data_IF_250065352549
#
_entry.id   IF_250065352549
#
_cell.length_a   1.000
_cell.length_b   1.000
_cell.length_c   1.000
_cell.angle_alpha   90.00
_cell.angle_beta   90.00
_cell.angle_gamma   90.00
#
_symmetry.space_group_name_H-M   'P 1'
#
loop_
_entity.id
_entity.type
_entity.pdbx_description
1 polymer ?
#
# COMPACT_ATOMS: atom_id res chain seq x y z
N UNK A 1 -81.21 42.97 18.86
CA UNK A 1 -81.99 43.15 20.18
C UNK A 1 -80.92 43.26 21.81
N UNK A 2 -80.70 43.68 22.32
CA UNK A 2 -80.90 44.15 23.66
C UNK A 2 -82.31 43.30 24.69
N UNK A 3 -81.55 43.30 25.76
CA UNK A 3 -81.23 44.31 27.28
C UNK A 3 -80.79 43.39 28.00
N UNK A 4 -79.54 44.05 28.76
CA UNK A 4 -78.81 43.93 30.00
C UNK A 4 -79.94 43.97 31.40
N UNK A 5 -80.10 43.09 32.17
CA UNK A 5 -80.90 42.77 33.69
C UNK A 5 -79.68 41.84 34.38
N UNK A 6 -79.20 42.32 35.69
CA UNK A 6 -78.86 42.82 36.86
C UNK A 6 -80.48 43.28 37.76
N UNK A 7 -80.44 43.18 38.96
CA UNK A 7 -79.75 43.39 39.82
C UNK A 7 -79.24 41.92 40.38
N UNK A 8 -79.44 41.14 41.42
CA UNK A 8 -78.68 41.93 43.13
C UNK A 8 -78.22 41.39 43.94
N UNK A 9 -77.85 41.63 45.34
CA UNK A 9 -77.23 40.85 46.43
C UNK A 9 -77.57 40.54 47.49
N UNK A 10 -77.31 39.53 48.28
CA UNK A 10 -77.34 38.92 49.89
C UNK A 10 -76.62 37.46 49.47
N UNK A 11 -75.77 37.31 50.50
CA UNK A 11 -75.15 38.09 51.79
C UNK A 11 -75.15 37.64 53.34
N UNK A 12 -74.13 36.46 53.09
CA UNK A 12 -73.43 35.93 54.26
C UNK A 12 -72.32 35.22 54.24
N UNK A 13 -71.14 35.84 55.45
CA UNK A 13 -69.96 35.36 54.65
C UNK A 13 -69.57 34.32 55.88
N UNK A 14 -69.28 33.28 55.88
CA UNK A 14 -68.37 32.18 56.47
C UNK A 14 -67.49 32.15 55.99
N UNK A 15 -66.19 31.97 56.78
CA UNK A 15 -64.83 31.54 56.29
C UNK A 15 -63.93 30.26 57.24
N UNK A 16 -64.67 28.77 56.23
CA UNK A 16 -63.42 27.79 56.77
C UNK A 16 -62.95 27.11 56.20
N UNK A 17 -61.57 27.03 56.16
CA UNK A 17 -60.73 26.79 55.16
C UNK A 17 -59.71 25.41 55.78
N UNK A 18 -59.98 24.44 55.51
CA UNK A 18 -58.77 23.01 54.97
C UNK A 18 -59.69 22.23 54.06
N UNK A 19 -58.06 21.73 53.81
CA UNK A 19 -57.97 21.01 52.52
C UNK A 19 -58.87 19.65 52.11
N UNK A 20 -58.83 19.39 50.62
CA UNK A 20 -58.77 17.89 50.13
C UNK A 20 -59.60 17.88 48.49
N UNK A 21 -59.04 17.24 47.84
CA UNK A 21 -59.85 16.48 47.29
C UNK A 21 -59.45 16.14 45.46
N UNK A 22 -58.85 17.03 44.68
CA UNK A 22 -58.25 17.14 43.64
C UNK A 22 -57.25 16.28 42.85
N UNK A 23 -57.94 15.01 42.16
CA UNK A 23 -57.26 14.34 41.70
C UNK A 23 -56.15 14.55 40.47
N UNK A 24 -54.62 14.83 41.24
CA UNK A 24 -53.51 15.34 40.20
C UNK A 24 -53.51 13.50 39.34
N UNK A 25 -53.71 12.78 38.62
CA UNK A 25 -53.16 11.74 37.63
C UNK A 25 -51.83 12.18 37.57
N UNK A 26 -50.63 11.96 38.40
CA UNK A 26 -49.13 11.70 38.12
C UNK A 26 -48.94 10.87 36.72
N UNK A 27 -49.23 11.92 35.80
CA UNK A 27 -48.42 11.66 34.20
C UNK A 27 -46.96 10.90 34.82
N UNK A 28 -46.43 9.60 34.81
CA UNK A 28 -45.21 9.28 34.63
C UNK A 28 -44.41 9.56 33.90
N UNK A 29 -43.80 10.66 34.66
CA UNK A 29 -42.33 11.40 33.61
C UNK A 29 -41.56 10.30 33.00
N UNK A 30 -41.50 9.87 31.78
CA UNK A 30 -40.52 8.80 31.81
C UNK A 30 -38.89 9.34 31.64
N UNK A 31 -38.29 8.95 32.64
CA UNK A 31 -37.05 9.44 32.87
C UNK A 31 -36.08 9.31 31.84
N UNK A 32 -35.83 9.82 31.09
CA UNK A 32 -34.42 9.96 30.39
C UNK A 32 -33.06 9.67 30.81
N UNK A 33 -32.34 8.50 30.33
CA UNK A 33 -31.02 8.67 30.67
C UNK A 33 -30.47 9.37 30.51
N UNK A 34 -29.68 10.48 31.69
CA UNK A 34 -28.87 11.40 31.66
C UNK A 34 -27.08 11.26 30.72
N UNK A 35 -26.84 11.71 30.29
CA UNK A 35 -25.61 11.84 29.46
C UNK A 35 -24.52 11.85 30.97
N UNK A 36 -24.06 11.16 31.40
CA UNK A 36 -22.75 11.27 32.94
C UNK A 36 -21.97 11.89 32.57
N UNK A 37 -21.12 11.43 31.12
CA UNK A 37 -20.04 12.27 30.90
C UNK A 37 -19.60 12.38 28.75
N UNK A 38 -18.80 12.97 28.34
CA UNK A 38 -18.70 13.00 27.09
C UNK A 38 -17.03 13.03 26.55
N UNK A 39 -16.95 12.19 25.45
CA UNK A 39 -15.35 12.36 25.61
C UNK A 39 -15.52 12.65 23.86
N UNK A 40 -14.61 13.92 23.14
CA UNK A 40 -14.28 13.92 22.19
C UNK A 40 -13.39 12.68 21.60
N UNK A 41 -13.35 11.95 20.75
CA UNK A 41 -11.75 10.89 19.98
C UNK A 41 -12.08 11.21 18.18
N UNK A 42 -11.08 10.49 18.17
CA UNK A 42 -11.00 10.06 16.49
C UNK A 42 -10.25 8.93 16.54
N UNK A 43 -11.23 7.60 16.14
CA UNK A 43 -10.07 6.52 15.77
C UNK A 43 -11.26 6.15 14.79
N UNK A 44 -11.00 4.98 13.76
CA UNK A 44 -11.31 4.23 13.21
C UNK A 44 -11.76 2.72 13.30
N UNK A 45 -13.29 2.22 13.08
CA UNK A 45 -13.40 1.29 13.90
C UNK A 45 -14.64 0.14 12.53
N UNK A 46 -14.31 -1.15 13.08
CA UNK A 46 -15.31 -1.86 12.09
C UNK A 46 -16.89 -2.35 13.19
N UNK A 47 -18.25 -2.15 12.48
CA UNK A 47 -18.95 -2.68 12.81
C UNK A 47 -19.14 -4.62 13.18
N UNK A 48 -19.66 -5.11 13.88
CA UNK A 48 -19.68 -6.22 14.93
C UNK A 48 -20.94 -6.78 15.41
N UNK A 49 -21.19 -8.09 15.48
CA UNK A 49 -22.11 -8.44 15.59
C UNK A 49 -23.63 -8.40 15.61
N UNK A 50 -23.92 -7.40 14.81
CA UNK A 50 -25.10 -6.54 14.62
C UNK A 50 -26.04 -7.86 14.00
N UNK A 51 -25.61 -9.05 13.55
CA UNK A 51 -26.40 -10.08 12.95
C UNK A 51 -27.23 -10.44 14.23
N UNK A 52 -26.80 -10.69 15.73
CA UNK A 52 -27.12 -11.23 16.90
C UNK A 52 -27.99 -10.17 17.95
N UNK A 53 -27.94 -8.60 16.90
CA UNK A 53 -28.12 -7.32 17.99
C UNK A 53 -29.67 -6.88 16.93
N UNK A 54 -30.54 -6.32 18.51
CA UNK A 54 -31.57 -5.61 18.18
C UNK A 54 -31.69 -4.42 18.66
N UNK A 55 -30.73 -3.35 18.97
CA UNK A 55 -30.17 -1.90 19.10
C UNK A 55 -29.88 -1.40 17.58
N UNK A 56 -30.65 -0.60 17.57
CA UNK A 56 -30.63 0.49 15.74
C UNK A 56 -29.28 1.22 16.13
N UNK A 57 -29.06 2.30 15.31
CA UNK A 57 -28.17 3.25 14.71
C UNK A 57 -29.21 5.04 15.64
N UNK A 58 -28.84 5.30 15.99
CA UNK A 58 -29.58 6.26 16.51
C UNK A 58 -29.30 8.19 16.05
N UNK A 59 -29.91 8.72 15.12
CA UNK A 59 -29.64 9.69 14.36
C UNK A 59 -29.15 10.75 15.52
N UNK A 60 -29.63 10.90 15.99
CA UNK A 60 -29.75 12.42 17.07
C UNK A 60 -28.93 12.53 18.11
N UNK A 61 -29.38 11.79 18.98
CA UNK A 61 -28.30 11.09 20.80
C UNK A 61 -28.02 10.04 20.96
N UNK A 62 -27.47 9.81 21.74
CA UNK A 62 -27.71 8.66 22.57
C UNK A 62 -28.88 7.34 22.76
N UNK A 63 -29.15 6.46 22.85
CA UNK A 63 -30.59 5.78 22.75
C UNK A 63 -31.26 6.39 24.04
N UNK A 64 -32.70 6.74 24.24
CA UNK A 64 -33.05 6.99 25.75
C UNK A 64 -32.71 8.30 26.32
N UNK A 65 -32.01 9.20 25.41
CA UNK A 65 -31.49 10.50 26.44
C UNK A 65 -32.23 11.68 26.05
N UNK A 66 -33.39 11.23 24.91
CA UNK A 66 -34.22 12.58 25.04
C UNK A 66 -35.71 11.76 23.98
N UNK A 67 -36.57 13.12 23.46
CA UNK A 67 -37.80 12.13 22.95
C UNK A 67 -36.91 11.96 21.41
N UNK A 68 -36.40 12.70 20.56
CA UNK A 68 -35.69 12.29 19.36
C UNK A 68 -35.12 11.05 19.30
N UNK A 69 -34.21 10.83 20.48
CA UNK A 69 -33.40 9.52 20.40
C UNK A 69 -33.82 8.38 20.58
N UNK A 70 -35.10 8.08 20.12
CA UNK A 70 -36.14 6.95 19.75
C UNK A 70 -35.79 6.88 18.20
N UNK A 71 -35.84 8.02 17.54
CA UNK A 71 -35.60 7.59 16.06
C UNK A 71 -34.04 7.00 16.05
N UNK A 72 -34.50 5.59 15.07
CA UNK A 72 -33.31 4.74 14.67
C UNK A 72 -33.51 4.07 13.10
N UNK A 73 -32.53 4.08 12.75
CA UNK A 73 -32.01 2.78 12.14
C UNK A 73 -32.60 1.65 12.65
N UNK A 74 -33.45 1.15 12.27
CA UNK A 74 -33.76 -0.73 12.16
C UNK A 74 -32.80 -1.46 11.44
N UNK A 75 -32.30 -0.75 10.49
CA UNK A 75 -31.09 -1.52 9.03
C UNK A 75 -30.07 -1.98 10.24
N UNK A 76 -29.74 -1.81 11.47
CA UNK A 76 -28.38 -1.94 12.26
C UNK A 76 -27.81 -3.05 11.26
N UNK A 77 -28.31 -4.28 11.06
CA UNK A 77 -28.21 -5.75 10.37
C UNK A 77 -27.00 -5.21 9.23
N UNK A 78 -27.60 -4.15 8.23
CA UNK A 78 -26.68 -3.79 7.45
C UNK A 78 -25.49 -3.20 7.18
N UNK A 79 -25.04 -2.41 8.32
CA UNK A 79 -23.56 -1.87 9.20
C UNK A 79 -22.73 -3.02 9.38
N UNK A 80 -23.06 -4.36 9.20
CA UNK A 80 -22.27 -5.72 9.58
C UNK A 80 -21.00 -4.77 8.75
N UNK A 81 -19.89 -5.18 9.53
CA UNK A 81 -18.68 -5.05 8.73
C UNK A 81 -18.33 -4.19 7.79
N UNK A 82 -19.01 -2.80 8.38
CA UNK A 82 -18.63 -1.80 8.15
C UNK A 82 -17.80 -0.85 8.57
N UNK A 83 -16.96 0.11 7.63
CA UNK A 83 -15.90 1.04 8.73
C UNK A 83 -16.27 2.08 8.57
N UNK A 84 -16.14 2.71 9.69
CA UNK A 84 -17.10 4.07 10.31
C UNK A 84 -15.37 4.81 10.83
N UNK A 85 -15.88 6.15 10.94
CA UNK A 85 -14.75 6.83 11.85
C UNK A 85 -15.35 7.21 13.17
N UNK A 86 -15.22 6.81 14.19
CA UNK A 86 -15.89 7.37 15.23
C UNK A 86 -15.12 9.01 16.15
N UNK A 87 -16.26 9.95 16.48
CA UNK A 87 -15.74 10.74 16.43
C UNK A 87 -15.49 12.04 18.51
N UNK A 88 -16.42 10.80 18.56
CA UNK A 88 -16.85 10.93 19.99
C UNK A 88 -17.91 9.95 21.45
N UNK A 89 -17.18 9.62 22.19
CA UNK A 89 -17.92 8.81 22.59
C UNK A 89 -18.98 9.45 24.34
N UNK A 90 -20.30 8.67 24.71
CA UNK A 90 -21.28 9.36 25.23
C UNK A 90 -21.18 8.44 26.61
N UNK A 91 -21.03 8.58 27.77
CA UNK A 91 -21.45 7.79 28.77
C UNK A 91 -22.39 7.72 29.60
N UNK A 92 -23.51 6.61 29.33
CA UNK A 92 -25.01 7.61 29.89
C UNK A 92 -25.16 7.10 31.69
N UNK A 93 -25.41 7.47 32.39
CA UNK A 93 -25.86 7.07 33.95
C UNK A 93 -25.85 5.70 34.36
N UNK A 94 -26.57 5.31 33.61
CA UNK A 94 -26.56 3.50 33.97
C UNK A 94 -25.51 2.75 33.05
N UNK A 95 -24.27 3.78 33.10
CA UNK A 95 -22.72 3.43 32.02
C UNK A 95 -23.11 2.47 31.04
N UNK A 96 -24.01 2.86 30.22
CA UNK A 96 -24.16 2.05 28.66
C UNK A 96 -22.99 3.59 28.12
N UNK A 97 -22.20 3.01 27.14
CA UNK A 97 -21.56 4.05 26.21
C UNK A 97 -22.09 3.97 24.57
N UNK A 98 -22.30 4.99 24.36
CA UNK A 98 -22.61 5.24 22.54
C UNK A 98 -21.81 5.79 22.22
N UNK A 99 -21.25 5.44 20.83
CA UNK A 99 -20.36 6.33 19.88
C UNK A 99 -21.06 6.97 19.00
N UNK A 100 -20.44 8.29 18.82
CA UNK A 100 -20.94 8.97 17.64
C UNK A 100 -19.85 8.77 15.94
N UNK A 101 -20.76 8.38 15.06
CA UNK A 101 -19.47 8.18 14.23
C UNK A 101 -20.39 8.77 12.86
N UNK A 102 -19.06 8.68 12.18
CA UNK A 102 -19.79 9.26 10.82
C UNK A 102 -18.82 7.89 9.15
N UNK A 103 -19.88 7.72 7.96
CA UNK A 103 -19.09 7.37 6.94
C UNK A 103 -19.08 7.66 6.02
N UNK A 104 -18.19 7.65 4.98
CA UNK A 104 -17.80 8.99 4.20
C UNK A 104 -17.51 10.20 4.19
N UNK A 105 -17.06 10.19 5.59
CA UNK A 105 -16.99 11.76 5.87
C UNK A 105 -18.66 12.34 6.85
N UNK A 106 -19.82 11.80 6.02
CA UNK A 106 -21.38 12.14 6.83
C UNK A 106 -21.23 12.16 8.20
N UNK A 107 -21.47 12.51 8.97
CA UNK A 107 -22.22 11.89 10.58
C UNK A 107 -23.25 11.70 10.16
N UNK A 108 -23.19 9.99 10.88
CA UNK A 108 -24.76 8.67 10.39
C UNK A 108 -25.13 9.30 11.95
N UNK A 109 -24.72 9.28 12.87
CA UNK A 109 -25.29 9.12 14.46
C UNK A 109 -25.00 8.42 15.36
N UNK A 110 -25.86 7.45 16.20
CA UNK A 110 -24.88 6.71 17.74
C UNK A 110 -25.02 5.59 17.65
N UNK A 111 -24.22 4.54 17.65
CA UNK A 111 -24.44 3.22 17.75
C UNK A 111 -23.89 2.90 19.75
N UNK A 112 -24.26 2.08 20.13
CA UNK A 112 -23.68 1.63 21.64
C UNK A 112 -22.08 0.94 21.31
N UNK A 113 -21.86 1.29 21.65
CA UNK A 113 -19.86 0.93 21.29
C UNK A 113 -19.43 -0.34 21.23
N UNK A 114 -20.16 -1.21 22.09
CA UNK A 114 -20.13 -3.02 21.82
C UNK A 114 -20.15 -3.59 20.67
N UNK A 115 -20.85 -2.44 19.27
CA UNK A 115 -21.25 -2.66 17.93
C UNK A 115 -20.16 -2.36 17.65
N UNK A 116 -18.88 -2.01 17.84
CA UNK A 116 -17.82 -1.20 17.81
C UNK A 116 -16.31 -1.84 18.02
N UNK A 117 -15.50 -2.79 16.97
CA UNK A 117 -14.50 -2.79 17.05
C UNK A 117 -13.02 -2.22 16.91
N UNK A 118 -12.48 -1.89 17.29
CA UNK A 118 -11.18 -0.32 17.04
C UNK A 118 -10.45 -1.04 16.01
N UNK A 119 -10.58 -0.33 14.91
CA UNK A 119 -9.70 -1.47 13.99
C UNK A 119 -8.51 -0.35 13.02
N UNK A 120 -7.58 -1.11 12.77
CA UNK A 120 -6.22 -0.39 11.91
C UNK A 120 -5.38 -1.25 11.08
N UNK A 121 -5.84 -0.65 10.01
CA UNK A 121 -4.65 -1.49 8.57
C UNK A 121 -3.30 -1.53 8.97
N UNK A 122 -3.12 -0.64 9.36
CA UNK A 122 -1.66 0.00 9.91
C UNK A 122 -1.19 -0.44 10.73
N UNK A 123 -1.90 -0.66 12.31
CA UNK A 123 -1.41 -1.55 13.47
C UNK A 123 -1.60 -3.19 12.91
N UNK A 124 -2.77 -3.30 12.24
CA UNK A 124 -3.15 -5.07 12.05
C UNK A 124 -2.13 -5.56 10.99
N UNK A 125 -1.32 -4.90 10.13
CA UNK A 125 -0.48 -4.94 8.95
C UNK A 125 0.94 -5.27 10.32
N UNK A 126 1.16 -4.24 10.97
CA UNK A 126 2.47 -4.18 11.89
C UNK A 126 2.70 -5.84 12.98
N UNK A 127 1.27 -6.61 13.14
CA UNK A 127 1.20 -7.39 13.96
C UNK A 127 1.44 -8.15 12.63
N UNK A 128 0.90 -8.30 11.61
CA UNK A 128 1.33 -9.73 11.00
C UNK A 128 2.80 -9.82 10.35
N UNK A 129 3.42 -8.53 10.41
CA UNK A 129 4.92 -8.10 9.76
C UNK A 129 5.25 -8.80 11.02
N UNK A 130 5.31 -8.59 12.19
CA UNK A 130 6.01 -8.56 13.86
C UNK A 130 6.15 -10.55 13.62
N UNK A 131 4.80 -10.77 13.45
CA UNK A 131 4.56 -12.05 13.56
C UNK A 131 5.37 -13.43 12.58
N UNK A 132 5.52 -12.70 11.34
CA UNK A 132 5.96 -13.28 10.29
C UNK A 132 8.24 -13.30 10.72
N UNK A 133 8.59 -12.84 11.77
CA UNK A 133 9.60 -11.96 11.75
C UNK A 133 10.33 -10.94 10.72
N UNK A 134 9.50 -9.96 9.93
CA UNK A 134 9.80 -9.03 9.11
C UNK A 134 10.84 -7.98 9.65
N UNK A 135 12.01 -7.66 8.94
CA UNK A 135 12.17 -6.30 9.30
C UNK A 135 12.24 -5.47 7.95
N UNK A 136 11.63 -4.05 8.17
CA UNK A 136 11.96 -3.19 6.80
C UNK A 136 10.49 -2.68 6.88
N UNK A 137 10.02 -1.90 5.74
CA UNK A 137 9.07 -1.11 5.93
C UNK A 137 8.22 -1.37 4.30
N UNK A 138 6.66 -1.14 5.16
CA UNK A 138 6.00 -1.37 3.88
C UNK A 138 4.62 -0.69 3.69
N UNK A 139 4.25 -0.79 2.82
CA UNK A 139 2.71 0.12 2.23
C UNK A 139 2.10 -0.34 1.49
N UNK A 140 0.46 -0.43 1.80
CA UNK A 140 -0.56 -1.07 2.11
C UNK A 140 -1.75 -0.23 1.07
N UNK A 141 -2.15 -0.21 0.05
CA UNK A 141 -3.11 0.99 -0.94
C UNK A 141 -4.28 0.07 -1.44
N UNK A 142 -5.27 1.02 -1.50
CA UNK A 142 -6.31 0.24 -2.47
C UNK A 142 -7.09 1.67 -2.97
N UNK A 143 -6.79 1.43 -4.19
CA UNK A 143 -7.09 2.61 -5.12
C UNK A 143 -5.82 3.67 -5.00
N UNK A 144 -4.95 3.92 -5.96
CA UNK A 144 -4.06 5.01 -5.95
C UNK A 144 -4.58 6.53 -5.44
N UNK A 145 -6.08 6.90 -5.18
CA UNK A 145 -6.81 8.18 -4.89
C UNK A 145 -6.84 8.52 -3.41
N UNK A 146 -7.06 7.53 -2.54
CA UNK A 146 -7.31 7.43 -1.21
C UNK A 146 -6.13 7.35 -0.49
N UNK A 147 -5.25 6.85 -1.14
CA UNK A 147 -3.45 6.97 -0.34
C UNK A 147 -2.84 5.76 -0.34
N UNK A 148 -2.21 5.85 1.22
CA UNK A 148 -1.79 4.09 1.59
C UNK A 148 -1.54 4.32 3.06
N UNK A 149 -1.46 3.33 3.76
CA UNK A 149 -0.86 2.87 5.13
C UNK A 149 0.53 2.77 4.58
N UNK A 150 1.14 3.37 5.81
CA UNK A 150 3.03 2.90 5.81
C UNK A 150 3.01 2.17 6.98
N UNK A 151 3.98 1.26 6.98
CA UNK A 151 3.86 0.64 8.40
C UNK A 151 5.30 0.19 8.50
N UNK A 152 6.59 0.33 9.36
CA UNK A 152 8.05 -0.12 9.40
C UNK A 152 7.93 -0.91 10.98
N UNK A 153 8.97 -1.30 10.71
CA UNK A 153 8.92 -2.70 11.69
C UNK A 153 10.61 -3.24 12.21
N UNK A 154 11.22 -3.38 13.25
CA UNK A 154 12.41 -3.75 12.86
C UNK A 154 12.98 -2.71 13.08
N UNK A 155 15.04 -3.00 12.90
CA UNK A 155 15.45 -1.79 12.92
C UNK A 155 16.35 -1.60 11.06
N UNK A 156 16.90 -0.30 10.55
CA UNK A 156 17.66 -0.42 10.09
C UNK A 156 18.71 -0.58 9.82
N UNK A 157 19.45 -0.41 11.25
CA UNK A 157 20.56 -0.73 11.79
C UNK A 157 20.61 -0.85 13.34
N UNK A 158 20.58 -2.22 13.80
CA UNK A 158 20.51 -3.26 14.88
C UNK A 158 21.73 -2.52 15.99
N UNK A 159 22.78 -2.25 15.19
CA UNK A 159 24.00 -2.03 15.73
C UNK A 159 23.50 -0.71 17.11
N UNK A 160 23.68 0.30 16.26
CA UNK A 160 22.95 1.45 16.39
C UNK A 160 21.47 1.75 17.20
N UNK A 161 20.93 0.68 17.00
CA UNK A 161 19.48 1.01 17.23
C UNK A 161 18.50 1.68 16.85
N UNK A 162 19.05 2.26 15.53
CA UNK A 162 18.44 2.70 14.37
C UNK A 162 16.96 1.96 13.65
N UNK A 163 15.92 2.60 14.36
CA UNK A 163 14.52 1.75 13.55
C UNK A 163 14.51 2.35 11.91
N UNK A 164 13.70 1.53 11.44
CA UNK A 164 13.04 1.64 10.27
C UNK A 164 12.13 2.51 9.81
N UNK A 165 11.92 3.66 9.19
CA UNK A 165 11.47 4.43 8.79
C UNK A 165 10.43 4.14 7.62
N UNK A 166 10.11 5.66 7.11
CA UNK A 166 9.38 5.90 5.59
C UNK A 166 10.20 6.42 4.68
N UNK A 167 11.61 6.82 5.58
CA UNK A 167 12.59 7.57 4.79
C UNK A 167 14.07 6.52 4.61
N UNK A 168 13.46 4.94 5.34
CA UNK A 168 14.43 4.26 5.16
C UNK A 168 14.87 3.77 3.72
N UNK A 169 15.83 3.75 3.26
CA UNK A 169 16.44 3.35 2.01
C UNK A 169 17.13 1.64 1.87
N UNK A 170 16.18 1.31 0.72
CA UNK A 170 16.76 -0.19 0.74
C UNK A 170 17.24 -0.90 -0.88
N UNK A 171 18.11 -1.35 -1.34
CA UNK A 171 18.19 -1.77 -2.46
C UNK A 171 16.92 -2.77 -3.22
N UNK A 172 16.83 -2.61 -4.20
CA UNK A 172 15.37 -2.56 -4.73
C UNK A 172 15.51 -3.76 -5.96
N UNK A 173 16.70 -4.47 -5.82
CA UNK A 173 16.90 -5.60 -6.58
C UNK A 173 16.23 -5.73 -8.02
N UNK A 174 15.72 -6.50 -8.43
CA UNK A 174 14.41 -7.04 -9.63
C UNK A 174 13.49 -6.13 -9.65
N UNK A 175 12.83 -5.03 -8.76
CA UNK A 175 11.92 -4.63 -9.14
C UNK A 175 12.22 -3.03 -10.26
N UNK A 176 13.76 -3.15 -9.92
CA UNK A 176 14.40 -2.20 -11.07
C UNK A 176 14.05 -2.46 -12.42
N UNK A 177 13.54 -3.68 -12.81
CA UNK A 177 13.43 -4.18 -14.02
C UNK A 177 11.80 -3.74 -14.74
N UNK A 178 11.10 -3.28 -13.80
CA UNK A 178 9.80 -2.27 -14.36
C UNK A 178 10.24 -0.91 -14.60
N UNK A 179 11.42 -0.38 -14.50
CA UNK A 179 11.56 0.66 -14.76
C UNK A 179 12.68 0.96 -16.05
N UNK A 180 13.16 0.19 -16.43
CA UNK A 180 13.71 -0.60 -17.45
C UNK A 180 13.04 -0.43 -18.60
N UNK A 181 11.84 -1.24 -18.13
CA UNK A 181 10.91 -1.66 -19.48
C UNK A 181 10.19 -0.60 -19.78
N UNK A 182 10.07 0.67 -18.61
CA UNK A 182 8.72 1.87 -18.68
C UNK A 182 9.84 2.49 -19.94
N UNK A 183 11.18 2.84 -19.81
CA UNK A 183 12.14 3.39 -20.27
C UNK A 183 12.46 2.83 -21.91
N UNK A 184 12.19 1.70 -22.20
CA UNK A 184 12.17 1.34 -23.11
C UNK A 184 11.04 1.74 -23.75
N UNK A 185 9.67 1.17 -23.11
CA UNK A 185 8.50 1.79 -23.80
C UNK A 185 8.79 3.27 -24.45
N UNK A 186 8.82 3.86 -22.96
CA UNK A 186 9.17 5.67 -23.71
C UNK A 186 9.83 5.74 -25.33
N UNK A 187 11.16 5.52 -25.16
CA UNK A 187 11.83 5.23 -26.06
C UNK A 187 11.34 4.40 -28.01
N UNK A 188 10.74 3.37 -27.22
CA UNK A 188 9.66 2.72 -28.73
C UNK A 188 8.31 3.97 -29.00
N UNK A 189 7.67 3.91 -27.71
CA UNK A 189 6.83 5.42 -28.30
C UNK A 189 7.38 6.61 -28.72
N UNK A 190 8.69 6.81 -28.28
CA UNK A 190 9.39 8.12 -29.34
C UNK A 190 10.21 7.70 -30.79
N UNK A 191 10.00 6.46 -30.87
CA UNK A 191 10.23 5.89 -32.59
C UNK A 191 11.99 5.96 -32.24
N UNK A 192 12.47 5.59 -31.20
CA UNK A 192 14.01 5.70 -31.02
C UNK A 192 14.37 4.57 -31.00
N UNK A 193 13.49 3.31 -31.06
CA UNK A 193 13.79 1.78 -31.27
C UNK A 193 12.26 1.45 -31.81
N UNK A 194 12.47 0.21 -32.01
CA UNK A 194 11.03 -0.47 -32.41
C UNK A 194 11.52 -1.58 -31.38
N UNK A 195 10.27 -2.17 -30.65
CA UNK A 195 10.21 -3.51 -29.94
C UNK A 195 10.47 -4.72 -30.85
N UNK A 196 10.15 -4.09 -32.35
CA UNK A 196 10.54 -5.88 -33.28
C UNK A 196 12.04 -5.61 -33.77
N UNK A 197 12.58 -4.70 -33.50
CA UNK A 197 14.08 -4.63 -34.23
C UNK A 197 14.96 -5.80 -33.19
N UNK A 198 16.04 -5.96 -33.95
CA UNK A 198 16.87 -7.55 -33.65
C UNK A 198 18.21 -6.82 -32.90
N UNK A 199 18.40 -7.76 -31.64
CA UNK A 199 19.54 -7.44 -30.77
C UNK A 199 20.90 -7.36 -31.93
N UNK A 200 21.00 -7.86 -32.71
CA UNK A 200 22.17 -7.67 -33.73
C UNK A 200 22.37 -6.22 -34.15
N UNK A 201 21.35 -5.29 -34.30
CA UNK A 201 21.47 -3.53 -34.55
C UNK A 201 22.00 -3.01 -33.32
N UNK A 202 22.29 -3.41 -32.34
CA UNK A 202 23.22 -3.31 -31.05
C UNK A 202 24.21 -3.86 -30.44
N UNK A 203 24.16 -5.14 -30.51
CA UNK A 203 25.51 -6.05 -29.65
C UNK A 203 25.57 -6.98 -31.00
N UNK A 204 26.25 -7.06 -32.37
CA UNK A 204 26.06 -8.08 -33.22
C UNK A 204 26.67 -9.23 -32.96
N UNK A 205 27.78 -8.85 -32.12
CA UNK A 205 28.39 -9.92 -31.53
C UNK A 205 28.07 -11.02 -30.20
N UNK A 206 26.77 -11.12 -30.22
CA UNK A 206 26.25 -11.88 -29.58
C UNK A 206 25.13 -13.07 -30.02
N UNK A 207 25.47 -14.36 -30.12
CA UNK A 207 25.18 -15.42 -30.94
C UNK A 207 23.78 -15.35 -30.95
N UNK A 208 23.28 -15.67 -31.95
CA UNK A 208 21.81 -15.21 -32.69
C UNK A 208 21.05 -14.22 -32.12
N UNK A 209 21.49 -13.14 -32.30
CA UNK A 209 21.33 -11.65 -31.76
C UNK A 209 20.48 -11.36 -33.38
N UNK A 210 20.77 -11.61 -34.34
CA UNK A 210 19.53 -11.62 -35.45
C UNK A 210 18.35 -12.35 -35.18
N UNK A 211 18.31 -13.43 -34.49
CA UNK A 211 16.76 -13.46 -34.25
C UNK A 211 16.00 -13.28 -32.80
N UNK A 212 16.81 -12.80 -31.75
CA UNK A 212 16.51 -11.96 -30.73
C UNK A 212 16.07 -11.10 -31.34
N UNK A 213 14.75 -10.25 -30.49
CA UNK A 213 14.16 -9.17 -30.60
C UNK A 213 14.06 -8.41 -28.98
N UNK A 214 13.53 -7.08 -29.41
CA UNK A 214 13.86 -6.07 -28.17
C UNK A 214 12.80 -7.09 -27.07
N UNK A 215 11.78 -6.92 -27.61
CA UNK A 215 10.59 -7.44 -27.04
C UNK A 215 10.33 -8.98 -26.13
N UNK A 216 11.88 -9.90 -26.83
CA UNK A 216 12.06 -11.26 -26.74
C UNK A 216 12.96 -10.63 -25.00
N UNK A 217 13.53 -9.61 -25.40
CA UNK A 217 14.54 -9.21 -23.68
C UNK A 217 13.42 -8.68 -22.64
N UNK A 218 12.79 -8.17 -22.75
CA UNK A 218 11.22 -7.17 -21.78
C UNK A 218 10.87 -8.85 -21.34
N UNK A 219 10.37 -9.32 -22.30
CA UNK A 219 9.70 -10.23 -21.86
C UNK A 219 10.30 -11.82 -21.39
N UNK A 220 11.31 -12.15 -20.78
CA UNK A 220 12.04 -12.94 -20.29
C UNK A 220 12.92 -14.12 -21.44
N UNK A 221 12.57 -13.87 -22.94
CA UNK A 221 12.01 -14.97 -24.25
C UNK A 221 13.43 -14.82 -25.04
N UNK A 222 14.14 -14.06 -24.99
CA UNK A 222 15.77 -14.25 -25.95
C UNK A 222 16.28 -15.74 -25.95
N UNK A 223 16.28 -16.63 -24.92
CA UNK A 223 16.63 -17.81 -25.13
C UNK A 223 18.71 -17.36 -24.27
N UNK A 224 18.62 -15.91 -23.87
CA UNK A 224 20.09 -15.87 -23.20
C UNK A 224 19.49 -16.55 -22.00
N UNK A 225 21.23 -16.84 -21.35
CA UNK A 225 21.35 -17.33 -19.94
C UNK A 225 22.46 -16.56 -19.51
N UNK A 226 22.69 -16.44 -18.26
CA UNK A 226 24.32 -16.02 -17.65
C UNK A 226 24.31 -16.50 -16.30
N UNK A 227 25.75 -16.69 -16.30
CA UNK A 227 26.14 -17.19 -14.14
C UNK A 227 25.86 -16.31 -13.22
N UNK A 228 25.02 -15.18 -13.64
CA UNK A 228 24.77 -14.64 -12.49
C UNK A 228 25.60 -14.20 -11.35
N UNK A 229 26.86 -14.35 -11.69
CA UNK A 229 28.00 -14.77 -10.73
C UNK A 229 28.49 -13.38 -10.45
N UNK A 230 29.41 -13.38 -8.75
CA UNK A 230 29.50 -12.06 -8.52
C UNK A 230 31.05 -11.79 -9.04
N UNK A 231 30.89 -10.78 -9.96
CA UNK A 231 32.41 -10.04 -9.93
C UNK A 231 33.77 -9.86 -9.08
N UNK A 232 34.76 -10.45 -9.49
CA UNK A 232 35.67 -10.31 -8.44
C UNK A 232 36.46 -8.91 -7.91
N UNK A 233 36.27 -8.31 -9.03
CA UNK A 233 36.57 -6.62 -8.72
C UNK A 233 35.22 -5.55 -8.69
N UNK A 234 35.27 -4.65 -8.24
CA UNK A 234 34.11 -3.80 -8.50
C UNK A 234 33.96 -3.29 -9.79
N UNK A 235 32.53 -3.35 -10.22
CA UNK A 235 32.72 -2.44 -11.84
C UNK A 235 32.13 -1.35 -11.67
N UNK A 236 33.05 -0.29 -11.99
CA UNK A 236 32.79 1.03 -11.86
C UNK A 236 32.35 1.65 -12.96
N UNK A 237 32.65 1.54 -14.15
CA UNK A 237 31.69 2.14 -15.32
C UNK A 237 30.34 1.26 -16.29
N UNK A 238 29.68 2.32 -16.89
CA UNK A 238 28.40 1.39 -17.18
C UNK A 238 29.26 0.69 -18.33
N UNK A 239 29.86 0.75 -19.14
CA UNK A 239 30.80 -0.02 -20.37
C UNK A 239 31.48 -0.84 -19.71
N UNK A 240 32.10 -1.28 -18.17
CA UNK A 240 32.36 -2.07 -17.40
C UNK A 240 31.05 -3.37 -17.38
N UNK A 241 30.03 -2.72 -16.30
CA UNK A 241 28.94 -3.65 -16.07
C UNK A 241 28.22 -4.53 -17.27
N UNK A 242 28.25 -3.18 -18.34
CA UNK A 242 27.59 -4.42 -20.26
C UNK A 242 29.05 -5.64 -20.29
N UNK A 243 30.02 -5.41 -20.35
CA UNK A 243 31.62 -6.12 -20.58
C UNK A 243 30.92 -6.99 -19.64
N UNK A 244 31.00 -7.40 -18.70
CA UNK A 244 30.93 -8.31 -17.61
C UNK A 244 30.03 -9.24 -18.41
N UNK A 245 28.72 -8.64 -18.33
CA UNK A 245 27.29 -8.94 -18.86
C UNK A 245 27.53 -9.89 -19.85
N UNK A 246 28.16 -9.71 -20.95
CA UNK A 246 28.31 -9.54 -22.33
C UNK A 246 29.47 -10.75 -22.09
N UNK A 247 30.43 -10.94 -21.42
CA UNK A 247 31.44 -11.76 -21.65
C UNK A 247 31.50 -13.59 -20.60
N UNK A 248 29.79 -13.39 -20.18
CA UNK A 248 29.02 -14.30 -19.36
C UNK A 248 27.85 -14.77 -20.35
N UNK A 249 27.54 -14.62 -21.44
CA UNK A 249 26.37 -15.15 -21.96
C UNK A 249 26.00 -16.24 -22.53
N UNK A 250 25.41 -17.06 -22.38
CA UNK A 250 25.15 -18.36 -23.28
C UNK A 250 24.02 -18.16 -23.91
N UNK A 251 23.94 -18.28 -24.99
CA UNK A 251 22.43 -18.26 -25.77
C UNK A 251 22.08 -19.41 -26.70
N UNK A 252 21.19 -19.50 -26.56
CA UNK A 252 20.61 -20.81 -27.00
C UNK A 252 19.18 -21.22 -28.01
N UNK A 253 18.32 -21.03 -28.29
CA UNK A 253 16.55 -21.18 -28.91
C UNK A 253 15.79 -19.84 -28.10
N UNK A 254 15.89 -18.97 -29.15
CA UNK A 254 14.67 -17.93 -28.34
C UNK A 254 13.12 -18.26 -28.56
N UNK A 255 12.51 -17.66 -27.61
CA UNK A 255 11.04 -18.15 -27.38
C UNK A 255 10.45 -18.59 -26.65
N UNK A 256 11.31 -19.63 -25.70
CA UNK A 256 10.90 -20.46 -24.36
C UNK A 256 11.27 -19.45 -23.77
N UNK A 257 10.41 -19.14 -21.84
CA UNK A 257 11.09 -18.14 -20.73
C UNK A 257 12.04 -18.90 -20.53
N UNK A 258 13.17 -17.97 -20.09
CA UNK A 258 14.43 -18.06 -19.17
C UNK A 258 14.29 -17.07 -18.20
N UNK A 259 14.42 -16.53 -17.60
CA UNK A 259 14.90 -15.13 -16.39
C UNK A 259 16.37 -15.26 -16.41
N UNK A 260 16.66 -14.51 -16.93
CA UNK A 260 18.03 -13.86 -16.39
C UNK A 260 18.41 -12.14 -16.01
N UNK A 261 19.10 -11.67 -15.48
CA UNK A 261 19.76 -10.06 -15.68
C UNK A 261 20.19 -9.75 -16.17
N UNK A 262 20.71 -10.91 -17.50
CA UNK A 262 21.33 -10.44 -18.29
C UNK A 262 20.11 -9.01 -20.08
N UNK A 263 18.97 -9.71 -19.62
CA UNK A 263 18.22 -9.38 -20.64
C UNK A 263 17.90 -7.93 -20.53
N UNK A 264 18.16 -7.62 -18.98
CA UNK A 264 18.00 -5.97 -18.90
C UNK A 264 19.05 -5.32 -18.44
N UNK A 265 20.34 -5.76 -18.21
CA UNK A 265 21.65 -4.79 -18.64
C UNK A 265 21.38 -4.68 -19.87
N UNK A 266 21.30 -5.65 -21.25
CA UNK A 266 21.31 -5.60 -22.41
C UNK A 266 20.22 -4.13 -22.64
N UNK A 267 19.21 -4.21 -22.42
CA UNK A 267 18.13 -3.15 -22.58
C UNK A 267 18.87 -2.04 -22.26
N UNK A 268 19.15 -2.00 -20.68
CA UNK A 268 19.70 -0.57 -20.06
C UNK A 268 21.16 0.04 -21.01
N UNK A 269 21.86 -0.62 -21.81
CA UNK A 269 22.58 -0.54 -22.84
C UNK A 269 22.61 -0.11 -24.13
N UNK A 270 21.41 -0.78 -24.49
CA UNK A 270 20.10 -0.31 -25.64
C UNK A 270 19.74 1.10 -25.65
N UNK A 271 19.27 1.37 -24.58
CA UNK A 271 18.72 2.48 -23.94
C UNK A 271 19.34 3.74 -23.64
N UNK A 272 20.75 3.82 -23.78
CA UNK A 272 21.57 4.56 -23.72
C UNK A 272 22.48 4.94 -25.31
N UNK A 273 22.79 3.54 -26.21
CA UNK A 273 23.50 3.65 -27.50
C UNK A 273 22.01 4.38 -28.46
N UNK A 274 20.86 4.74 -27.55
CA UNK A 274 19.45 5.17 -29.10
C UNK A 274 19.34 6.37 -28.55
N UNK A 275 19.91 6.69 -27.15
CA UNK A 275 19.83 8.47 -26.60
C UNK A 275 21.43 8.94 -26.12
N UNK A 276 22.58 8.63 -26.89
CA UNK A 276 23.54 9.15 -25.89
C UNK A 276 24.11 9.13 -24.25
N UNK A 277 23.47 9.09 -23.36
CA UNK A 277 23.17 9.18 -22.00
C UNK A 277 23.24 8.18 -21.42
N UNK A 278 23.41 8.05 -19.76
CA UNK A 278 23.97 6.57 -19.04
C UNK A 278 22.44 6.31 -18.74
N UNK A 279 22.43 5.10 -18.12
CA UNK A 279 21.15 4.64 -17.52
C UNK A 279 20.79 5.09 -16.80
N UNK A 280 21.94 5.72 -15.59
CA UNK A 280 21.21 6.70 -14.55
C UNK A 280 20.76 7.88 -14.98
N UNK A 281 21.16 8.70 -16.27
CA UNK A 281 20.37 9.67 -16.27
C UNK A 281 19.21 10.01 -17.12
N UNK A 282 18.90 8.28 -17.79
CA UNK A 282 18.04 8.08 -18.51
C UNK A 282 16.79 7.52 -17.26
N UNK A 283 17.19 7.29 -16.07
CA UNK A 283 16.38 7.09 -15.08
C UNK A 283 16.21 8.18 -14.07
N UNK A 284 17.07 9.11 -14.13
CA UNK A 284 16.96 10.24 -13.21
C UNK A 284 15.91 11.23 -14.31
N UNK A 285 16.00 11.56 -15.41
CA UNK A 285 15.32 12.48 -16.61
C UNK A 285 13.84 11.37 -16.76
N UNK A 286 13.90 10.37 -16.47
CA UNK A 286 12.53 9.79 -17.73
C UNK A 286 11.47 9.09 -16.00
N UNK A 287 11.93 8.64 -14.96
CA UNK A 287 11.30 8.04 -13.52
C UNK A 287 11.51 8.94 -12.54
N UNK A 288 12.79 9.42 -12.19
CA UNK A 288 12.66 10.41 -11.04
C UNK A 288 12.65 11.55 -10.94
N UNK A 289 13.06 12.52 -11.93
CA UNK A 289 12.28 13.88 -12.04
C UNK A 289 10.55 14.03 -12.05
N UNK A 290 9.86 13.25 -13.29
CA UNK A 290 8.59 13.49 -13.69
C UNK A 290 8.03 13.23 -12.32
N UNK A 291 8.50 12.14 -11.87
CA UNK A 291 7.78 11.78 -10.26
C UNK A 291 8.41 13.14 -9.13
N UNK A 292 8.72 13.10 -9.47
CA UNK A 292 9.53 14.02 -7.94
C UNK A 292 10.13 13.25 -6.54
N UNK A 293 10.43 11.91 -7.16
CA UNK A 293 11.14 10.75 -6.11
C UNK A 293 11.97 11.56 -5.24
N UNK A 294 12.84 11.10 -4.20
CA UNK A 294 13.23 11.55 -2.83
C UNK A 294 14.14 11.03 -2.95
N UNK A 295 14.52 9.19 -2.17
CA UNK A 295 14.45 8.19 -1.64
C UNK A 295 15.16 7.09 -2.73
N UNK A 296 15.15 7.57 -4.33
CA UNK A 296 15.41 6.68 -5.18
C UNK A 296 16.57 7.24 -6.09
N UNK A 297 18.39 6.18 -5.51
CA UNK A 297 19.49 6.67 -6.03
C UNK A 297 19.72 5.12 -6.69
N UNK A 298 20.68 5.10 -7.26
CA UNK A 298 21.88 4.55 -8.36
C UNK A 298 22.62 4.03 -7.10
N UNK A 299 23.32 2.90 -6.91
CA UNK A 299 24.13 1.80 -5.85
C UNK A 299 25.43 2.51 -5.56
N UNK A 300 25.99 3.12 -6.08
CA UNK A 300 27.06 3.99 -6.09
C UNK A 300 27.06 5.67 -5.67
N UNK A 301 25.67 6.38 -5.74
CA UNK A 301 25.31 7.63 -5.34
C UNK A 301 24.39 7.45 -4.33
N UNK A 302 24.45 7.02 -3.27
CA UNK A 302 23.80 7.07 -1.85
C UNK A 302 24.01 8.15 -1.20
N UNK A 303 23.00 8.92 -0.49
CA UNK A 303 22.99 10.05 0.13
C UNK A 303 23.65 9.72 1.84
N UNK A 304 24.84 10.58 1.80
CA UNK A 304 25.82 10.39 2.75
C UNK A 304 24.96 10.54 4.01
N UNK A 305 23.83 11.20 4.03
CA UNK A 305 22.85 11.51 5.62
C UNK A 305 21.43 10.85 5.45
N UNK A 306 21.53 10.05 4.23
CA UNK A 306 20.36 9.35 4.32
C UNK A 306 20.59 7.76 5.61
N UNK A 307 19.42 7.33 5.99
CA UNK A 307 19.05 5.54 6.87
C UNK A 307 19.14 4.82 5.44
N UNK A 308 20.37 3.87 5.10
CA UNK A 308 20.38 3.15 4.13
C UNK A 308 20.72 1.71 5.35
N UNK A 309 19.10 0.74 4.61
CA UNK A 309 19.21 -0.29 6.01
C UNK A 309 19.99 -1.08 5.43
N UNK A 310 20.94 -1.90 6.79
CA UNK A 310 21.60 -3.12 6.85
C UNK A 310 20.86 -4.35 6.34
N UNK A 311 21.72 -5.01 5.89
CA UNK A 311 20.64 -6.71 5.70
C UNK A 311 20.91 -7.45 6.99
N UNK A 312 19.85 -8.29 6.71
CA UNK A 312 19.57 -9.31 8.42
C UNK A 312 19.27 -10.72 8.07
N UNK A 313 19.56 -11.84 8.82
CA UNK A 313 18.48 -12.77 8.25
C UNK A 313 18.28 -13.09 9.71
N UNK A 314 17.11 -14.28 9.58
CA UNK A 314 16.44 -14.36 10.78
C UNK A 314 16.88 -16.25 10.90
N UNK A 315 17.93 -16.82 12.24
CA UNK A 315 18.69 -17.83 12.01
C UNK A 315 18.67 -17.89 14.09
N UNK A 316 18.50 -19.32 14.08
CA UNK A 316 18.89 -20.17 15.48
C UNK A 316 17.47 -19.18 16.32
N UNK A 317 16.55 -18.91 16.27
CA UNK A 317 15.39 -18.20 16.73
C UNK A 317 15.70 -16.47 17.22
N UNK A 318 16.94 -15.69 16.32
CA UNK A 318 17.04 -14.48 16.61
C UNK A 318 17.07 -13.39 15.14
N UNK A 319 16.53 -12.53 15.42
CA UNK A 319 16.80 -11.23 14.45
C UNK A 319 17.87 -10.77 14.25
N UNK A 320 18.44 -9.84 13.61
CA UNK A 320 19.28 -9.00 13.40
C UNK A 320 20.66 -9.68 12.86
N UNK A 321 20.60 -11.33 12.32
CA UNK A 321 21.88 -12.05 11.85
C UNK A 321 22.68 -10.67 10.63
N UNK A 322 23.67 -10.61 10.73
CA UNK A 322 23.84 -9.53 9.70
C UNK A 322 24.34 -10.03 8.43
N UNK A 323 23.68 -10.03 7.21
CA UNK A 323 23.65 -10.56 5.75
C UNK A 323 23.81 -9.33 4.64
N UNK A 324 24.84 -8.69 4.57
CA UNK A 324 24.93 -7.35 3.65
C UNK A 324 25.13 -7.78 2.52
N UNK A 325 24.50 -7.52 1.26
CA UNK A 325 24.99 -7.47 -0.01
C UNK A 325 25.86 -7.01 -0.10
N UNK A 326 27.16 -7.85 -1.71
CA UNK A 326 28.26 -7.33 -1.54
C UNK A 326 28.16 -6.19 -2.65
N UNK A 327 28.70 -5.30 -2.60
CA UNK A 327 29.19 -3.87 -3.57
C UNK A 327 29.33 -4.65 -5.03
N UNK A 328 30.26 -5.39 -5.25
CA UNK A 328 30.39 -6.14 -6.45
C UNK A 328 29.34 -6.96 -7.01
N UNK A 329 28.65 -7.62 -6.18
CA UNK A 329 27.46 -8.47 -6.67
C UNK A 329 26.27 -6.83 -7.40
N UNK A 330 26.09 -5.91 -6.42
CA UNK A 330 25.70 -4.78 -6.94
C UNK A 330 25.39 -4.21 -7.88
N UNK A 331 27.24 -3.90 -8.15
CA UNK A 331 27.72 -3.00 -9.62
C UNK A 331 27.83 -4.31 -10.62
N UNK A 332 27.03 -5.75 -10.38
CA UNK A 332 26.70 -6.02 -11.90
C UNK A 332 25.19 -6.00 -12.44
N UNK A 333 24.77 -5.68 -11.71
CA UNK A 333 22.97 -5.70 -11.85
C UNK A 333 22.26 -4.26 -12.58
N UNK A 334 23.30 -3.95 -13.49
CA UNK A 334 22.88 -2.53 -14.52
C UNK A 334 21.67 -2.73 -15.17
N UNK A 335 20.80 -1.79 -14.65
CA UNK A 335 18.78 -2.19 -15.52
C UNK A 335 18.44 -3.24 -15.01
N UNK A 336 19.04 -4.20 -14.15
CA UNK A 336 18.36 -5.33 -13.40
C UNK A 336 18.45 -5.21 -11.82
N UNK A 337 18.97 -4.57 -11.01
CA UNK A 337 19.05 -4.58 -9.39
C UNK A 337 20.02 -3.80 -8.95
N UNK A 338 20.78 -2.90 -9.72
CA UNK A 338 21.89 -2.23 -8.77
C UNK A 338 20.98 -0.58 -8.81
N UNK A 339 20.22 -0.43 -8.52
CA UNK A 339 19.02 0.72 -7.47
C UNK A 339 18.29 0.33 -6.39
N UNK A 340 18.51 1.47 -5.23
CA UNK A 340 17.43 1.88 -4.09
C UNK A 340 16.76 2.77 -4.11
N UNK A 341 15.47 2.33 -3.20
CA UNK A 341 14.38 3.27 -2.95
C UNK A 341 13.68 3.20 -1.90
N UNK A 342 12.58 3.95 -1.70
CA UNK A 342 11.71 3.72 -0.13
C UNK A 342 10.68 2.57 -1.18
N UNK A 343 9.57 2.26 0.01
CA UNK A 343 8.10 1.66 -0.81
C UNK A 343 7.81 3.18 -1.27
N UNK A 344 7.44 4.07 -0.76
CA UNK A 344 6.79 5.52 -0.88
C UNK A 344 7.04 5.56 -2.78
N UNK A 345 8.78 6.14 -2.75
CA UNK A 345 9.16 6.46 -4.07
C UNK A 345 8.22 5.27 -5.17
N UNK A 346 8.45 3.83 -4.50
CA UNK A 346 8.13 2.94 -5.60
C UNK A 346 6.55 2.99 -5.66
N UNK A 347 5.56 3.29 -4.71
CA UNK A 347 4.34 3.48 -5.02
C UNK A 347 4.36 4.57 -6.16
N UNK A 348 4.81 5.56 -5.99
CA UNK A 348 4.76 6.60 -6.94
C UNK A 348 5.21 6.43 -8.25
N UNK A 349 6.20 5.46 -8.52
CA UNK A 349 6.62 4.71 -9.64
C UNK A 349 5.33 3.29 -10.20
N UNK A 350 4.77 2.63 -9.29
CA UNK A 350 3.64 2.09 -9.50
C UNK A 350 2.69 2.64 -10.10
N UNK A 351 2.18 4.09 -9.56
CA UNK A 351 1.16 5.41 -10.11
C UNK A 351 1.51 5.94 -11.17
N UNK A 352 2.45 6.06 -11.54
CA UNK A 352 3.64 7.19 -12.66
C UNK A 352 3.34 6.24 -13.87
N UNK A 353 3.36 4.64 -13.99
CA UNK A 353 3.39 3.66 -15.03
C UNK A 353 1.89 4.04 -15.62
N UNK A 354 0.94 4.41 -15.06
CA UNK A 354 -0.71 4.68 -15.51
C UNK A 354 -1.46 5.55 -15.44
N UNK A 355 -0.70 6.57 -14.69
CA UNK A 355 -1.46 8.07 -14.56
C UNK A 355 -1.03 9.25 -15.84
N UNK A 356 0.16 8.89 -16.82
CA UNK A 356 0.12 9.78 -17.79
C UNK A 356 1.67 10.24 -17.72
N UNK A 357 2.27 10.02 -16.02
CA UNK A 357 3.67 10.40 -15.59
C UNK A 357 5.04 10.06 -16.40
N UNK A 358 4.71 8.16 -16.28
CA UNK A 358 5.83 7.55 -17.54
C UNK A 358 5.20 6.57 -18.31
N UNK A 359 4.67 6.61 -18.12
CA UNK A 359 3.80 6.21 -19.49
C UNK A 359 1.98 6.43 -20.13
N UNK A 360 1.88 6.28 -20.87
CA UNK A 360 0.43 6.20 -21.53
C UNK A 360 -0.46 5.16 -21.09
N UNK A 361 -1.47 5.16 -20.97
CA UNK A 361 -2.13 3.54 -20.97
C UNK A 361 -1.69 2.76 -21.89
N UNK A 362 -1.52 3.02 -23.08
CA UNK A 362 -1.21 2.09 -23.89
C UNK A 362 -0.01 1.51 -23.68
N UNK A 363 0.74 2.37 -23.86
CA UNK A 363 2.32 1.90 -23.10
C UNK A 363 2.25 1.17 -22.27
N UNK A 364 1.38 0.92 -21.30
CA UNK A 364 1.66 0.53 -20.17
C UNK A 364 0.88 -0.56 -20.16
N UNK A 365 -0.06 -0.78 -21.49
CA UNK A 365 -0.89 -2.57 -21.86
C UNK A 365 0.49 -3.30 -22.76
N UNK A 366 1.13 -2.77 -23.89
CA UNK A 366 1.83 -2.85 -24.74
C UNK A 366 3.11 -3.83 -23.56
N UNK A 367 3.49 -2.92 -22.64
CA UNK A 367 4.26 -3.73 -21.78
C UNK A 367 4.11 -4.65 -21.04
N UNK A 368 2.83 -4.69 -20.84
CA UNK A 368 2.69 -5.69 -19.17
C UNK A 368 1.11 -6.04 -19.16
N UNK A 369 0.91 -6.76 -20.59
CA UNK A 369 -1.25 -7.12 -20.38
C UNK A 369 -0.80 -8.02 -21.16
N UNK A 370 0.11 -8.77 -21.90
CA UNK A 370 0.08 -9.96 -22.18
C UNK A 370 -0.30 -11.46 -21.94
N UNK A 371 -1.32 -11.61 -21.34
CA UNK A 371 -1.49 -12.44 -20.02
C UNK A 371 -1.54 -13.73 -21.19
N UNK A 372 -1.04 -14.01 -22.09
CA UNK A 372 -0.79 -15.19 -22.61
C UNK A 372 0.64 -15.51 -22.08
N UNK A 373 1.92 -14.36 -21.61
CA UNK A 373 2.88 -15.11 -20.90
C UNK A 373 2.92 -14.26 -19.59
N UNK A 374 3.82 -15.44 -19.13
CA UNK A 374 4.02 -15.34 -17.38
C UNK A 374 5.17 -14.19 -17.01
N UNK A 375 5.39 -13.18 -17.62
CA UNK A 375 5.59 -12.26 -17.14
C UNK A 375 6.02 -11.68 -18.79
N UNK A 376 5.92 -9.81 -18.46
CA UNK A 376 6.34 -9.03 -19.05
C UNK A 376 6.90 -7.82 -18.79
N UNK A 377 8.36 -7.09 -19.22
CA UNK A 377 8.19 -5.87 -19.06
C UNK A 377 8.61 -5.32 -17.41
N UNK A 378 8.54 -6.47 -16.56
CA UNK A 378 9.76 -6.50 -15.35
C UNK A 378 8.34 -6.80 -14.59
N UNK A 379 7.42 -7.22 -14.93
CA UNK A 379 6.19 -7.61 -14.28
C UNK A 379 5.81 -9.43 -14.00
N UNK A 380 5.92 -10.43 -13.29
CA UNK A 380 5.04 -11.51 -13.59
C UNK A 380 3.54 -11.34 -13.81
N UNK A 381 2.70 -12.29 -14.53
CA UNK A 381 1.50 -12.35 -14.74
C UNK A 381 1.37 -13.48 -13.56
N UNK A 382 0.62 -13.04 -12.77
CA UNK A 382 0.26 -14.26 -11.64
C UNK A 382 -0.79 -14.73 -11.64
N UNK A 383 -1.52 -15.32 -10.32
CA UNK A 383 -3.06 -16.24 -10.32
C UNK A 383 -4.04 -14.99 -10.71
N UNK A 384 -4.68 -15.30 -11.81
CA UNK A 384 -5.70 -14.47 -12.70
C UNK A 384 -5.31 -13.17 -12.95
N UNK A 385 -5.62 -12.19 -12.76
CA UNK A 385 -5.43 -10.53 -13.01
C UNK A 385 -4.31 -9.88 -11.88
N UNK A 386 -3.85 -10.84 -11.24
CA UNK A 386 -2.79 -9.76 -10.24
C UNK A 386 -1.28 -10.13 -10.66
N UNK A 387 -0.52 -9.04 -10.18
CA UNK A 387 0.77 -8.71 -11.30
C UNK A 387 1.82 -8.79 -9.98
N UNK A 388 3.29 -9.47 -9.89
CA UNK A 388 3.79 -9.70 -8.86
C UNK A 388 5.18 -9.41 -9.40
N UNK A 389 6.25 -8.59 -8.25
CA UNK A 389 7.43 -8.45 -8.66
C UNK A 389 8.08 -8.86 -7.29
N UNK A 390 9.37 -9.52 -7.52
CA UNK A 390 10.01 -10.08 -6.08
C UNK A 390 11.59 -9.46 -6.74
N UNK A 391 11.96 -9.25 -5.94
CA UNK A 391 13.32 -8.67 -5.47
C UNK A 391 14.64 -9.33 -4.44
N UNK A 392 15.27 -10.21 -4.78
CA UNK A 392 16.38 -10.69 -3.50
C UNK A 392 17.57 -9.86 -3.84
N UNK A 393 18.74 -10.55 -3.18
CA UNK A 393 20.16 -9.56 -3.71
C UNK A 393 20.68 -11.67 -3.10
N UNK A 394 21.27 -12.21 -3.80
CA UNK A 394 22.05 -13.48 -3.32
C UNK A 394 23.11 -12.86 -2.26
N UNK A 395 23.31 -14.14 -1.12
CA UNK A 395 24.12 -13.81 0.06
C UNK A 395 23.65 -12.46 0.49
N UNK A 396 22.48 -12.17 0.80
CA UNK A 396 21.77 -11.12 1.60
C UNK A 396 20.67 -11.06 2.01
N UNK A 397 20.19 -10.40 3.66
CA UNK A 397 18.84 -10.95 4.16
C UNK A 397 17.85 -9.35 3.48
N UNK A 398 18.10 -9.04 2.26
CA UNK A 398 17.01 -7.96 1.38
C UNK A 398 15.79 -8.71 0.73
N UNK A 399 14.68 -8.71 0.70
CA UNK A 399 13.68 -8.92 0.25
C UNK A 399 12.47 -7.50 -0.29
N UNK A 400 12.33 -7.85 -1.48
CA UNK A 400 11.36 -6.84 -2.02
C UNK A 400 10.40 -7.30 -2.49
N UNK A 401 9.30 -7.06 -2.59
CA UNK A 401 8.38 -7.65 -3.29
C UNK A 401 6.91 -6.23 -3.77
N UNK A 402 6.45 -6.36 -4.71
CA UNK A 402 5.66 -5.66 -5.41
C UNK A 402 4.11 -6.86 -5.53
N UNK A 403 3.27 -7.10 -4.60
CA UNK A 403 2.13 -7.88 -5.14
C UNK A 403 1.14 -7.01 -4.99
N UNK A 404 0.49 -7.00 -6.43
CA UNK A 404 -0.92 -5.87 -6.42
C UNK A 404 -2.16 -6.31 -7.88
N UNK A 405 -3.45 -6.20 -7.20
CA UNK A 405 -4.61 -5.82 -8.48
C UNK A 405 -3.77 -5.33 -10.27
N UNK A 406 -4.88 -5.33 -11.12
CA UNK A 406 -4.19 -5.34 -12.50
C UNK A 406 -4.25 -3.63 -12.58
N UNK A 407 -3.56 -3.46 -13.10
CA UNK A 407 -2.96 -1.93 -13.28
C UNK A 407 -2.22 -1.24 -11.81
N UNK A 408 -1.84 -2.57 -11.06
CA UNK A 408 -1.56 -1.90 -9.81
C UNK A 408 -2.36 -0.96 -8.75
N UNK A 409 -3.48 -0.96 -8.82
CA UNK A 409 -4.24 -0.06 -8.49
C UNK A 409 -4.45 -0.02 -7.10
N UNK A 410 -4.83 -1.56 -6.51
CA UNK A 410 -4.78 -1.96 -5.14
C UNK A 410 -3.42 -2.70 -5.07
N UNK A 411 -2.81 -2.85 -3.81
CA UNK A 411 -2.04 -3.97 -3.65
C UNK A 411 -0.92 -3.39 -2.25
N UNK A 412 -0.08 -4.04 -2.47
CA UNK A 412 0.93 -3.73 -1.09
C UNK A 412 2.60 -4.23 -1.81
N UNK A 413 2.94 -3.07 -1.31
CA UNK A 413 4.98 -2.83 -1.22
C UNK A 413 5.59 -3.49 -0.02
N UNK A 414 6.25 -4.60 -0.02
CA UNK A 414 6.91 -4.87 1.22
C UNK A 414 8.62 -4.87 0.82
N UNK A 415 9.08 -3.41 1.47
CA UNK A 415 10.88 -3.65 1.15
C UNK A 415 11.47 -4.58 2.85
N UNK A 416 12.00 -5.63 2.69
CA UNK A 416 12.47 -5.86 4.00
C UNK A 416 13.87 -5.70 3.56
N UNK A 417 14.58 -5.64 5.28
CA UNK A 417 15.77 -5.85 5.13
C UNK A 417 16.07 -6.90 6.17
N UNK A 418 15.02 -7.77 6.65
CA UNK A 418 15.03 -9.58 6.97
C UNK A 418 13.94 -9.83 6.26
N UNK A 419 14.01 -10.51 6.03
CA UNK A 419 13.07 -11.45 4.68
C UNK A 419 12.07 -12.35 6.00
N UNK A 420 11.08 -12.67 5.87
CA UNK A 420 10.15 -13.12 6.49
C UNK A 420 10.57 -14.78 6.89
N UNK A 421 10.27 -15.03 8.21
CA UNK A 421 10.27 -16.58 8.29
C UNK A 421 8.83 -17.58 7.49
N UNK A 422 7.58 -16.93 7.38
CA UNK A 422 6.53 -17.21 6.54
C UNK A 422 7.37 -16.74 5.18
N UNK A 423 6.70 -18.01 3.60
CA UNK A 423 7.15 -17.27 2.78
C UNK A 423 6.38 -15.70 2.15
N UNK A 424 7.28 -15.00 1.56
CA UNK A 424 6.55 -13.80 1.88
C UNK A 424 5.53 -13.13 0.16
N UNK A 425 5.35 -14.28 -0.48
CA UNK A 425 4.21 -14.10 -1.34
C UNK A 425 2.76 -14.03 -0.48
N UNK A 426 3.23 -15.25 0.18
CA UNK A 426 1.92 -15.59 1.54
C UNK A 426 1.61 -14.53 2.48
N UNK A 427 2.54 -13.55 2.63
CA UNK A 427 2.54 -12.47 3.75
C UNK A 427 2.23 -11.15 2.84
N UNK A 428 2.39 -11.21 2.04
CA UNK A 428 2.14 -10.19 0.90
C UNK A 428 0.55 -10.24 0.22
N UNK A 429 0.20 -11.25 0.11
CA UNK A 429 -1.32 -11.75 -0.61
C UNK A 429 -2.21 -11.11 0.99
N UNK A 430 -1.95 -11.88 2.27
CA UNK A 430 -2.71 -11.68 3.41
C UNK A 430 -2.79 -10.05 4.00
N UNK A 431 -1.16 -9.25 3.63
CA UNK A 431 -1.22 -7.61 3.63
C UNK A 431 -2.29 -7.37 2.41
N UNK A 432 -2.16 -7.76 1.34
CA UNK A 432 -3.42 -7.09 0.37
C UNK A 432 -4.55 -7.53 0.72
N UNK A 433 -5.12 -8.59 1.35
CA UNK A 433 -6.52 -9.47 1.62
C UNK A 433 -6.75 -7.70 2.53
N UNK A 434 -5.91 -7.64 3.52
CA UNK A 434 -6.00 -6.73 4.24
C UNK A 434 -6.49 -5.53 3.84
N UNK A 435 -5.54 -5.05 3.13
CA UNK A 435 -5.69 -3.67 2.50
C UNK A 435 -6.79 -3.28 1.51
N UNK A 436 -7.38 -4.80 0.99
CA UNK A 436 -8.48 -4.72 -0.29
C UNK A 436 -9.91 -4.74 0.52
N UNK A 437 -9.91 -5.24 1.63
CA UNK A 437 -11.24 -5.61 2.18
C UNK A 437 -11.18 -4.82 3.58
N UNK A 438 -10.06 -4.34 4.03
CA UNK A 438 -10.36 -3.06 4.94
C UNK A 438 -9.60 -1.69 4.99
N UNK A 439 -10.93 -1.01 4.23
CA UNK A 439 -9.47 0.64 3.76
C UNK A 439 -9.80 1.14 5.41
N UNK A 440 -8.93 2.10 5.24
CA UNK A 440 -8.61 3.45 6.36
C UNK A 440 -8.65 4.66 5.59
N UNK A 441 -8.95 5.00 4.59
CA UNK A 441 -9.15 5.93 3.96
C UNK A 441 -10.32 6.60 3.25
#
# INVERSE_FOLDING_TARGET
MILKKFVTILGVTLACALAGGLSTISANASSYLGIKSTQNTSYNARFVNQSSRNDGIYYYAPYYTQRSAKTRDASGKNWEHRFVKVSQIATLSNGVQFAKFSWYGDTIGWVDVRALEKFSRSQNAKVLLNNAHFQGSAMLFNNFATGASHVNVGYADAATKTLNSSSTIYPIASLQKVMTGAIIEQLAGQSKLSLNNKLSRYYPGVKNSSQITLRQLLNQRSGIDMSESTPSTLLTTQSAEINYTLNQLKVGKSGGFNYTNANFTLLAGIASKVTGQTYDQLVQKRIIAPLNLKHTYAWDNLPKSGTVANGYSYANGKSNNIDNASRNLVSSLLGAGNYYSTPADYYAIQKGLRNGKILTTNQYYDLANDYKLTYGGGLYHYTGTMKRVRGTLSGAGYETVLYGSEGNKSGVILFANQAPTTAMDSLAKTLYDLARYYNEN
#
